data_IF_018193290380
#
_entry.id   IF_018193290380
#
_cell.length_a   1.000
_cell.length_b   1.000
_cell.length_c   1.000
_cell.angle_alpha   90.00
_cell.angle_beta   90.00
_cell.angle_gamma   90.00
#
_symmetry.space_group_name_H-M   'P 1'
#
loop_
_entity.id
_entity.type
_entity.pdbx_description
1 polymer ?
#
# COMPACT_ATOMS: atom_id res chain seq x y z
N UNK A 1 -17.29 14.83 36.82
CA UNK A 1 -17.56 16.90 37.62
C UNK A 1 -16.36 17.51 36.65
N UNK A 2 -15.47 17.58 36.92
CA UNK A 2 -14.55 18.24 36.34
C UNK A 2 -14.95 18.54 34.49
N UNK A 3 -14.96 17.56 33.92
CA UNK A 3 -15.81 18.03 32.32
C UNK A 3 -16.57 19.17 32.35
N UNK A 4 -17.76 18.82 33.44
CA UNK A 4 -18.52 19.81 32.90
C UNK A 4 -18.46 21.15 33.36
N UNK A 5 -17.29 21.37 34.74
CA UNK A 5 -16.71 22.46 34.85
C UNK A 5 -15.93 22.81 33.80
N UNK A 6 -15.62 22.38 33.25
CA UNK A 6 -14.44 23.07 32.06
C UNK A 6 -15.48 23.59 30.73
N UNK A 7 -16.47 22.46 30.42
CA UNK A 7 -17.35 22.86 29.41
C UNK A 7 -18.13 24.03 29.88
N UNK A 8 -18.77 24.06 30.98
CA UNK A 8 -19.25 25.29 31.51
C UNK A 8 -18.54 26.68 31.80
N UNK A 9 -16.83 26.37 31.79
CA UNK A 9 -15.99 27.75 31.93
C UNK A 9 -15.54 27.91 30.04
N UNK A 10 -16.21 27.01 29.43
CA UNK A 10 -15.76 27.16 27.78
C UNK A 10 -14.10 27.02 27.50
N UNK A 11 -13.72 25.81 28.25
CA UNK A 11 -12.02 25.56 28.10
C UNK A 11 -11.65 24.56 29.32
N UNK A 12 -10.78 23.87 28.74
CA UNK A 12 -10.28 22.58 30.01
C UNK A 12 -8.19 23.29 29.31
N UNK A 13 -7.85 22.41 30.86
CA UNK A 13 -6.05 22.48 30.88
C UNK A 13 -5.73 21.87 29.72
N UNK A 14 -5.83 21.07 29.01
CA UNK A 14 -5.65 20.68 27.47
C UNK A 14 -6.12 21.17 26.34
N UNK A 15 -6.24 22.61 26.54
CA UNK A 15 -6.75 23.60 25.67
C UNK A 15 -8.05 22.90 24.82
N UNK A 16 -8.99 21.99 25.05
CA UNK A 16 -10.17 21.40 24.35
C UNK A 16 -10.94 22.59 24.79
N UNK A 17 -12.12 23.65 23.42
CA UNK A 17 -12.99 24.13 23.77
C UNK A 17 -14.06 24.27 23.08
N UNK A 18 -14.64 22.80 22.77
CA UNK A 18 -15.76 22.18 22.24
C UNK A 18 -16.51 20.92 23.31
N UNK A 19 -17.60 21.20 23.34
CA UNK A 19 -17.86 20.47 24.56
C UNK A 19 -19.52 19.54 24.11
N UNK A 20 -19.49 19.25 23.08
CA UNK A 20 -20.81 18.82 22.13
C UNK A 20 -21.91 17.83 22.99
N UNK A 21 -21.35 17.40 24.10
CA UNK A 21 -21.92 16.28 25.05
C UNK A 21 -22.54 16.84 26.20
N UNK A 22 -22.12 17.99 26.60
CA UNK A 22 -22.19 19.15 27.88
C UNK A 22 -24.30 19.54 27.35
N UNK A 23 -24.40 20.23 28.80
CA UNK A 23 -23.93 19.20 30.02
C UNK A 23 -24.86 17.81 29.95
N UNK A 24 -23.69 16.70 31.01
CA UNK A 24 -23.79 15.92 31.23
C UNK A 24 -25.26 15.62 32.23
N UNK A 25 -25.98 14.40 32.30
CA UNK A 25 -27.16 14.25 32.69
C UNK A 25 -26.92 13.39 34.07
N UNK A 26 -27.22 13.55 35.32
CA UNK A 26 -26.25 13.01 36.12
C UNK A 26 -27.71 11.84 36.22
N UNK A 27 -28.41 11.54 35.29
CA UNK A 27 -29.34 10.17 35.55
C UNK A 27 -28.50 9.43 34.08
N UNK A 28 -27.89 9.99 33.60
CA UNK A 28 -27.22 9.60 32.28
C UNK A 28 -26.74 7.90 32.34
N UNK A 29 -26.71 6.80 31.72
CA UNK A 29 -25.91 5.86 31.31
C UNK A 29 -24.71 5.92 31.07
N UNK A 30 -23.80 5.49 31.81
CA UNK A 30 -22.10 5.89 31.25
C UNK A 30 -21.50 4.75 30.35
N UNK A 31 -21.13 5.09 29.59
CA UNK A 31 -20.21 4.17 28.87
C UNK A 31 -19.05 3.88 28.59
N UNK A 32 -18.23 3.20 29.08
CA UNK A 32 -16.95 3.04 28.52
C UNK A 32 -15.85 2.28 27.58
N UNK A 33 -15.10 2.23 27.09
CA UNK A 33 -14.23 1.35 26.25
C UNK A 33 -12.93 1.83 26.12
N UNK A 34 -12.17 0.67 25.96
CA UNK A 34 -10.41 0.91 26.04
C UNK A 34 -10.52 1.13 24.44
N UNK A 35 -9.60 2.28 24.32
CA UNK A 35 -9.13 2.14 22.66
C UNK A 35 -7.34 2.53 22.61
N UNK A 36 -7.18 1.78 21.62
CA UNK A 36 -5.52 1.51 21.30
C UNK A 36 -5.36 2.57 19.71
N UNK A 37 -4.48 3.00 19.63
CA UNK A 37 -3.83 3.66 18.41
C UNK A 37 -3.82 2.32 17.22
N UNK A 38 -4.08 2.44 16.26
CA UNK A 38 -4.00 1.23 14.84
C UNK A 38 -3.59 1.87 13.50
N UNK A 39 -3.06 1.95 12.51
CA UNK A 39 -2.37 1.92 11.33
C UNK A 39 -4.09 2.07 10.54
N UNK A 40 -3.87 3.31 9.94
CA UNK A 40 -5.36 3.56 9.35
C UNK A 40 -5.13 4.18 8.40
N UNK A 41 -4.33 5.03 8.03
CA UNK A 41 -4.30 5.86 6.49
C UNK A 41 -2.73 6.15 6.02
N UNK A 42 -2.48 5.97 4.72
CA UNK A 42 -1.15 6.00 4.11
C UNK A 42 -1.14 7.56 3.23
N UNK A 43 -0.87 8.78 3.67
CA UNK A 43 -1.28 9.84 3.07
C UNK A 43 0.22 10.07 1.80
N UNK A 44 0.97 9.17 1.27
CA UNK A 44 1.85 9.02 0.64
C UNK A 44 1.02 8.29 -0.29
N UNK A 45 1.51 8.40 -1.90
CA UNK A 45 1.70 7.52 -2.82
C UNK A 45 1.46 8.10 -4.37
N UNK A 46 1.08 7.72 -5.18
CA UNK A 46 1.53 8.03 -6.95
C UNK A 46 0.96 9.48 -6.71
N UNK A 47 2.33 10.09 -7.71
CA UNK A 47 2.16 11.45 -7.27
C UNK A 47 1.26 11.72 -9.41
N UNK A 48 0.47 12.89 -8.66
CA UNK A 48 -0.56 13.03 -9.94
C UNK A 48 -1.16 14.59 -9.67
N UNK A 49 -1.87 14.71 -10.62
CA UNK A 49 -2.25 16.31 -11.43
C UNK A 49 -3.75 16.42 -10.84
N UNK A 50 -4.04 17.25 -10.59
CA UNK A 50 -5.93 17.74 -10.39
C UNK A 50 -6.57 16.88 -11.37
N UNK A 51 -6.32 17.06 -12.21
CA UNK A 51 -7.28 15.85 -13.15
C UNK A 51 -7.46 14.42 -13.23
N UNK A 52 -6.43 14.07 -12.26
CA UNK A 52 -6.13 13.00 -12.11
C UNK A 52 -4.94 11.82 -13.15
N UNK A 53 -4.55 12.49 -13.62
CA UNK A 53 -3.22 12.22 -14.56
C UNK A 53 -1.92 11.49 -13.83
N UNK A 54 -1.78 10.67 -13.45
CA UNK A 54 -0.31 10.23 -13.10
C UNK A 54 0.99 11.05 -13.83
N UNK A 55 2.10 11.17 -12.51
CA UNK A 55 3.30 11.89 -13.16
C UNK A 55 4.68 11.29 -13.20
N UNK A 56 5.45 11.06 -13.64
CA UNK A 56 6.49 10.90 -13.49
C UNK A 56 7.45 11.72 -12.38
N UNK A 57 8.70 10.73 -12.06
CA UNK A 57 9.51 11.58 -11.17
C UNK A 57 10.21 12.80 -11.96
N UNK A 58 10.24 12.92 -13.42
CA UNK A 58 10.03 14.53 -13.68
C UNK A 58 9.03 15.22 -13.90
N UNK A 59 8.05 15.20 -13.04
CA UNK A 59 6.76 15.76 -13.04
C UNK A 59 6.33 15.87 -14.51
N UNK A 60 5.85 14.86 -15.71
CA UNK A 60 5.82 14.36 -16.91
C UNK A 60 4.23 13.64 -16.78
N UNK A 61 3.65 13.66 -17.60
CA UNK A 61 2.51 13.07 -17.95
C UNK A 61 2.47 11.89 -18.24
N UNK A 62 2.18 10.52 -18.00
CA UNK A 62 1.99 9.36 -18.17
C UNK A 62 1.04 9.18 -18.77
N UNK A 63 0.91 9.00 -20.03
CA UNK A 63 0.01 8.95 -21.25
C UNK A 63 -0.65 7.65 -20.64
N UNK A 64 -2.01 7.90 -20.74
CA UNK A 64 -3.18 6.74 -20.31
C UNK A 64 -3.30 6.87 -18.85
N UNK A 65 -2.36 6.89 -18.18
CA UNK A 65 -2.31 6.21 -16.95
C UNK A 65 -3.12 7.18 -16.30
N UNK A 66 -3.36 7.19 -15.37
CA UNK A 66 -4.84 8.18 -14.14
C UNK A 66 -4.97 7.04 -12.89
N UNK A 67 -4.66 7.99 -11.56
CA UNK A 67 -5.01 7.31 -10.24
C UNK A 67 -5.84 8.12 -9.39
N UNK A 68 -6.47 7.97 -8.22
CA UNK A 68 -7.61 8.13 -7.52
C UNK A 68 -7.67 7.76 -6.19
N UNK A 69 -8.16 8.46 -4.87
CA UNK A 69 -8.30 7.80 -3.72
C UNK A 69 -6.93 7.28 -3.22
N UNK A 70 -6.69 6.36 -1.85
CA UNK A 70 -5.73 6.37 -1.11
C UNK A 70 -4.44 5.72 -1.44
N UNK A 71 -4.42 5.47 -2.55
CA UNK A 71 -3.32 5.32 -3.76
C UNK A 71 -2.52 6.48 -4.25
N UNK A 72 -3.09 7.26 -4.08
CA UNK A 72 -1.86 9.14 -4.47
C UNK A 72 -1.83 9.51 -3.04
N UNK A 73 -0.27 10.49 -3.40
CA UNK A 73 0.43 11.08 -2.44
C UNK A 73 -0.78 12.43 -2.98
N UNK A 74 0.20 13.34 -1.67
CA UNK A 74 -0.11 14.65 -1.64
C UNK A 74 -1.08 15.32 -1.55
N UNK A 75 -2.45 14.99 -1.74
CA UNK A 75 -3.87 15.20 -0.91
C UNK A 75 -4.02 15.64 0.08
N UNK A 76 -3.05 15.22 1.29
CA UNK A 76 -3.13 14.86 2.58
C UNK A 76 -2.13 15.21 3.67
N UNK A 77 -0.82 15.74 2.89
CA UNK A 77 0.43 15.83 3.60
C UNK A 77 0.71 15.26 4.39
N UNK A 78 1.26 15.43 5.50
CA UNK A 78 1.87 14.63 6.82
C UNK A 78 0.64 14.33 7.96
N UNK A 79 -0.66 14.98 7.31
CA UNK A 79 -1.70 14.20 8.73
C UNK A 79 -2.85 14.84 7.92
N UNK A 80 -3.79 13.46 7.38
CA UNK A 80 -5.07 13.66 6.82
C UNK A 80 -6.20 13.97 8.23
N UNK A 81 -6.87 14.89 8.06
CA UNK A 81 -8.09 15.40 8.36
C UNK A 81 -9.06 14.32 8.37
N UNK A 82 -9.75 14.26 9.52
CA UNK A 82 -11.02 13.04 9.59
C UNK A 82 -11.86 13.52 8.48
N UNK A 83 -12.23 12.16 8.00
CA UNK A 83 -13.87 13.20 6.55
C UNK A 83 -13.23 13.13 5.20
N UNK A 84 -11.58 13.30 5.40
CA UNK A 84 -11.39 13.73 3.99
C UNK A 84 -11.07 12.49 2.87
N UNK A 85 -10.75 10.98 3.54
CA UNK A 85 -10.28 9.95 2.75
C UNK A 85 -11.56 9.82 1.58
N UNK A 86 -13.31 9.58 2.48
CA UNK A 86 -13.93 8.98 1.50
C UNK A 86 -14.27 10.52 0.26
N UNK A 87 -14.18 11.76 0.59
CA UNK A 87 -14.15 12.94 -0.12
C UNK A 87 -13.05 13.02 -0.97
N UNK A 88 -12.14 12.56 -1.13
CA UNK A 88 -10.89 12.63 -1.89
C UNK A 88 -11.18 11.32 -3.11
N UNK A 89 -11.38 10.09 -2.38
CA UNK A 89 -11.98 9.15 -3.22
C UNK A 89 -13.04 9.62 -4.14
N UNK A 90 -14.59 9.91 -3.77
CA UNK A 90 -15.54 10.31 -4.51
C UNK A 90 -14.62 11.56 -5.62
N UNK A 91 -14.20 13.14 -5.11
CA UNK A 91 -13.74 13.72 -6.08
C UNK A 91 -13.11 13.09 -7.05
N UNK A 92 -12.03 12.70 -7.14
CA UNK A 92 -10.70 12.75 -8.24
C UNK A 92 -11.31 11.18 -8.89
N UNK A 93 -12.16 10.39 -8.03
CA UNK A 93 -12.68 8.97 -8.56
C UNK A 93 -13.97 9.52 -9.43
N UNK A 94 -14.51 10.87 -9.53
CA UNK A 94 -15.48 11.51 -10.47
C UNK A 94 -14.99 12.47 -11.46
N UNK A 95 -13.71 12.60 -11.13
CA UNK A 95 -12.91 13.53 -12.34
C UNK A 95 -12.39 12.43 -13.19
N UNK A 96 -11.68 11.38 -12.75
CA UNK A 96 -11.10 10.46 -13.69
C UNK A 96 -12.33 9.59 -14.36
N UNK A 97 -13.22 9.37 -13.83
CA UNK A 97 -14.30 8.60 -14.45
C UNK A 97 -14.69 9.41 -15.73
N UNK A 98 -15.48 10.80 -15.31
CA UNK A 98 -16.09 11.72 -16.44
C UNK A 98 -14.79 11.68 -17.90
N UNK A 99 -13.97 11.72 -17.28
CA UNK A 99 -13.00 12.02 -18.01
C UNK A 99 -12.30 11.02 -19.07
N UNK A 100 -12.23 9.91 -18.50
CA UNK A 100 -12.38 8.62 -19.32
C UNK A 100 -13.33 8.28 -20.04
N UNK A 101 -14.52 8.46 -19.47
CA UNK A 101 -15.93 7.99 -20.28
C UNK A 101 -16.20 9.04 -21.66
N UNK A 102 -15.94 10.20 -21.42
CA UNK A 102 -15.76 11.20 -22.61
C UNK A 102 -14.82 10.36 -23.88
N UNK A 103 -13.01 10.35 -23.50
CA UNK A 103 -12.52 10.42 -24.25
C UNK A 103 -12.94 8.78 -24.89
N UNK A 104 -13.26 8.05 -24.09
CA UNK A 104 -14.13 6.81 -24.80
C UNK A 104 -14.96 6.70 -25.58
N UNK A 105 -16.16 7.53 -25.07
CA UNK A 105 -17.26 8.06 -26.32
C UNK A 105 -16.97 9.01 -27.59
N UNK A 106 -15.84 9.55 -27.70
CA UNK A 106 -15.01 10.17 -28.58
C UNK A 106 -14.28 9.14 -29.54
N UNK A 107 -13.58 8.52 -28.93
CA UNK A 107 -13.07 7.24 -29.53
C UNK A 107 -13.99 6.43 -30.80
N UNK A 108 -14.87 6.18 -29.67
CA UNK A 108 -16.00 5.47 -30.70
C UNK A 108 -16.46 6.04 -31.48
N UNK A 109 -17.36 7.59 -31.35
CA UNK A 109 -17.21 7.70 -32.41
C UNK A 109 -16.48 8.56 -34.27
N UNK A 110 -15.31 8.32 -34.04
CA UNK A 110 -14.24 8.38 -34.35
C UNK A 110 -13.93 6.87 -35.23
N UNK A 111 -14.43 5.67 -34.55
CA UNK A 111 -14.16 4.71 -35.26
C UNK A 111 -15.61 4.31 -35.91
N UNK A 112 -16.51 4.84 -35.37
CA UNK A 112 -17.75 4.96 -36.17
C UNK A 112 -17.65 5.35 -37.33
N UNK A 113 -17.12 6.94 -37.36
CA UNK A 113 -17.08 7.38 -38.86
C UNK A 113 -16.18 7.46 -39.77
N UNK A 114 -14.93 6.27 -39.09
CA UNK A 114 -14.20 5.78 -40.03
C UNK A 114 -14.44 4.15 -40.57
N UNK A 115 -15.11 4.00 -39.96
CA UNK A 115 -15.99 2.84 -40.61
C UNK A 115 -16.96 2.84 -41.69
N UNK A 116 -17.63 3.91 -41.42
CA UNK A 116 -18.50 4.49 -42.28
C UNK A 116 -17.90 5.19 -43.58
N UNK A 117 -16.80 6.00 -43.53
CA UNK A 117 -16.22 6.35 -44.85
C UNK A 117 -15.21 5.36 -45.11
N UNK A 118 -15.05 4.22 -44.82
CA UNK A 118 -14.32 3.01 -45.17
C UNK A 118 -15.05 1.83 -45.83
N UNK A 119 -16.59 2.29 -46.05
CA UNK A 119 -17.62 1.52 -46.74
C UNK A 119 -18.36 2.30 -47.59
N UNK A 120 -17.91 3.52 -48.22
CA UNK A 120 -17.92 4.49 -49.29
C UNK A 120 -17.30 4.64 -50.32
N UNK A 121 -16.16 3.56 -49.57
CA UNK A 121 -14.98 3.41 -50.70
C UNK A 121 -15.25 2.57 -51.84
N UNK A 122 -14.74 2.43 -53.40
CA UNK A 122 -14.76 1.39 -53.53
C UNK A 122 -14.06 0.48 -53.43
N UNK A 123 -14.65 -0.58 -53.84
CA UNK A 123 -13.83 -1.97 -52.94
C UNK A 123 -12.90 -2.45 -54.56
N UNK A 124 -11.76 -2.20 -54.01
CA UNK A 124 -10.43 -3.12 -54.40
C UNK A 124 -10.00 -4.04 -52.98
N UNK A 125 -10.11 -5.22 -54.07
CA UNK A 125 -9.70 -6.31 -53.04
C UNK A 125 -8.48 -6.67 -52.97
N UNK A 126 -8.35 -6.45 -51.44
CA UNK A 126 -6.85 -7.29 -51.02
C UNK A 126 -7.07 -8.24 -49.51
N UNK A 127 -7.56 -9.79 -49.81
CA UNK A 127 -7.20 -10.28 -48.37
C UNK A 127 -6.38 -10.76 -48.29
N UNK A 128 -5.39 -10.43 -46.49
CA UNK A 128 -4.74 -10.58 -46.39
C UNK A 128 -4.68 -11.30 -44.78
N UNK A 129 -4.53 -11.71 -44.26
CA UNK A 129 -5.06 -12.58 -42.82
C UNK A 129 -4.73 -11.67 -42.05
N UNK A 130 -5.14 -12.07 -41.03
CA UNK A 130 -4.24 -11.24 -40.12
C UNK A 130 -3.13 -12.09 -39.05
N UNK A 131 -2.17 -11.73 -39.25
CA UNK A 131 -0.79 -12.35 -38.50
C UNK A 131 -1.27 -12.08 -36.89
N UNK A 132 -1.12 -13.37 -36.01
CA UNK A 132 -1.78 -13.40 -34.51
C UNK A 132 -0.56 -12.67 -34.19
N UNK A 133 -0.96 -11.09 -33.04
CA UNK A 133 -0.17 -10.73 -32.55
C UNK A 133 -0.25 -11.62 -30.81
N UNK A 134 0.74 -11.81 -30.91
CA UNK A 134 0.82 -12.44 -29.36
C UNK A 134 0.94 -11.13 -28.27
N UNK A 135 -0.01 -11.01 -27.21
CA UNK A 135 0.43 -10.24 -26.13
C UNK A 135 2.08 -10.25 -25.83
N UNK A 136 2.58 -9.08 -25.63
CA UNK A 136 3.23 -8.75 -24.70
C UNK A 136 3.14 -8.77 -22.75
N UNK A 137 3.85 -9.72 -22.51
CA UNK A 137 3.64 -9.70 -21.08
C UNK A 137 4.61 -8.91 -20.58
N UNK A 138 4.04 -7.57 -19.77
CA UNK A 138 4.81 -6.70 -18.91
C UNK A 138 5.90 -7.01 -18.42
N UNK A 139 7.05 -7.02 -18.93
CA UNK A 139 8.12 -6.82 -18.33
C UNK A 139 8.26 -5.69 -17.17
N UNK A 140 8.51 -6.29 -16.10
CA UNK A 140 8.52 -5.17 -15.20
C UNK A 140 9.78 -4.70 -14.78
N UNK A 141 9.92 -3.41 -15.21
CA UNK A 141 11.35 -2.53 -14.91
C UNK A 141 11.60 -2.20 -13.39
N UNK A 142 12.85 -2.69 -13.53
CA UNK A 142 13.43 -2.19 -12.15
C UNK A 142 13.62 -1.18 -12.01
N UNK A 143 12.83 -0.27 -10.83
CA UNK A 143 13.53 0.59 -10.20
C UNK A 143 13.76 0.42 -9.04
N UNK A 144 15.24 1.22 -9.62
CA UNK A 144 16.21 1.42 -8.26
C UNK A 144 16.44 2.67 -7.67
N UNK A 145 16.32 2.42 -6.08
CA UNK A 145 15.85 3.64 -5.51
C UNK A 145 17.69 4.33 -5.49
N UNK A 146 17.37 5.55 -5.57
CA UNK A 146 18.32 6.25 -4.93
C UNK A 146 19.41 5.79 -3.93
N UNK A 147 20.86 5.38 -4.31
CA UNK A 147 21.80 4.88 -2.89
C UNK A 147 22.09 5.85 -2.47
N UNK A 148 21.75 6.12 -0.68
CA UNK A 148 22.73 6.96 0.16
C UNK A 148 23.90 5.87 0.24
N UNK A 149 24.82 5.68 0.43
CA UNK A 149 25.99 5.15 0.40
C UNK A 149 26.48 4.88 2.05
N UNK A 150 26.74 3.46 2.35
CA UNK A 150 27.83 3.66 3.60
C UNK A 150 27.55 2.39 3.97
N UNK A 151 28.21 1.32 4.01
CA UNK A 151 28.68 0.31 4.15
C UNK A 151 28.44 -1.53 4.03
N UNK A 152 29.81 -2.32 2.84
CA UNK A 152 29.87 -3.48 2.41
C UNK A 152 29.69 -4.37 3.21
N UNK A 153 28.38 -5.00 3.74
CA UNK A 153 27.94 -5.98 4.42
C UNK A 153 28.87 -7.61 3.66
N UNK A 154 28.93 -7.86 4.39
CA UNK A 154 29.90 -9.31 4.20
C UNK A 154 28.34 -10.55 3.43
N UNK A 155 29.17 -11.09 2.55
CA UNK A 155 27.92 -12.45 2.06
C UNK A 155 27.30 -12.90 3.10
N UNK A 156 25.84 -12.89 2.74
CA UNK A 156 25.14 -13.95 4.00
C UNK A 156 25.57 -15.32 4.02
N UNK A 157 26.08 -16.20 5.62
CA UNK A 157 26.11 -17.35 5.57
C UNK A 157 25.70 -18.26 4.95
N UNK A 158 25.36 -19.65 4.68
CA UNK A 158 24.85 -20.13 3.85
C UNK A 158 24.00 -21.36 4.83
N UNK A 159 22.90 -21.27 5.06
CA UNK A 159 22.38 -21.80 5.76
C UNK A 159 21.40 -23.13 5.02
N UNK A 160 21.00 -24.57 6.14
CA UNK A 160 20.92 -25.68 4.91
C UNK A 160 19.54 -25.15 5.76
N UNK A 161 18.27 -26.21 4.80
CA UNK A 161 16.70 -26.07 5.06
C UNK A 161 16.59 -27.34 6.64
N UNK A 162 17.58 -28.08 7.48
CA UNK A 162 17.86 -28.73 8.39
C UNK A 162 17.76 -28.08 9.42
N UNK A 163 18.72 -26.66 9.14
CA UNK A 163 19.45 -25.93 10.30
C UNK A 163 17.60 -25.29 10.22
N UNK A 164 17.46 -24.33 9.50
CA UNK A 164 16.74 -23.41 9.34
C UNK A 164 15.08 -24.24 10.06
N UNK A 165 14.87 -25.88 10.09
CA UNK A 165 13.55 -25.96 10.99
C UNK A 165 14.53 -26.22 12.44
N UNK A 166 15.50 -26.96 12.96
CA UNK A 166 16.28 -27.07 14.34
C UNK A 166 16.39 -25.41 15.19
N UNK A 167 15.57 -24.31 14.44
CA UNK A 167 15.80 -22.93 15.04
C UNK A 167 14.37 -22.34 14.40
N UNK A 168 13.45 -23.35 14.58
CA UNK A 168 11.84 -22.25 14.64
C UNK A 168 11.07 -23.06 15.45
N UNK A 169 11.39 -22.75 16.75
CA UNK A 169 11.01 -22.97 18.24
C UNK A 169 10.26 -21.72 18.56
N UNK A 170 10.42 -20.44 18.23
CA UNK A 170 9.31 -19.18 18.55
C UNK A 170 8.70 -19.03 19.98
N UNK A 171 9.12 -20.10 20.69
CA UNK A 171 8.55 -19.31 22.17
C UNK A 171 9.75 -18.66 22.96
N UNK A 172 9.33 -18.42 24.27
CA UNK A 172 9.99 -17.44 24.69
C UNK A 172 11.62 -17.52 25.64
N UNK A 173 12.30 -17.09 24.88
CA UNK A 173 14.08 -17.25 24.76
C UNK A 173 14.56 -18.22 23.81
N UNK A 174 14.05 -19.17 22.84
CA UNK A 174 13.95 -19.39 21.45
C UNK A 174 14.64 -18.68 20.54
N UNK A 175 15.28 -19.31 19.43
CA UNK A 175 15.02 -18.75 18.21
C UNK A 175 14.15 -19.03 17.79
N UNK A 176 13.59 -17.70 16.71
CA UNK A 176 12.44 -17.99 15.83
C UNK A 176 13.13 -17.60 14.52
N UNK A 177 13.41 -18.81 13.78
CA UNK A 177 13.97 -18.51 12.16
C UNK A 177 12.89 -18.96 11.56
N UNK A 178 12.67 -17.61 10.70
CA UNK A 178 12.23 -18.19 9.11
C UNK A 178 13.05 -17.71 8.32
N UNK A 179 12.42 -18.45 6.61
CA UNK A 179 13.05 -18.77 5.57
C UNK A 179 12.47 -17.30 4.87
N UNK A 180 12.75 -16.04 4.37
CA UNK A 180 11.84 -15.21 3.08
C UNK A 180 12.51 -14.61 2.07
N UNK A 181 12.23 -14.95 1.01
CA UNK A 181 12.72 -14.71 -0.51
C UNK A 181 14.76 -15.23 -0.41
N UNK A 182 14.69 -16.37 -0.24
CA UNK A 182 15.96 -17.38 0.08
C UNK A 182 17.00 -16.89 1.34
N UNK A 183 16.29 -16.11 2.08
CA UNK A 183 17.01 -15.45 3.33
C UNK A 183 16.70 -16.16 4.53
N UNK A 184 17.31 -16.27 5.62
CA UNK A 184 17.08 -16.57 6.65
C UNK A 184 17.40 -15.58 7.77
N UNK A 185 15.88 -15.15 8.56
CA UNK A 185 15.96 -13.86 9.37
C UNK A 185 15.96 -14.54 11.12
N UNK A 186 16.56 -13.95 11.93
CA UNK A 186 15.64 -14.57 13.43
C UNK A 186 14.69 -13.34 13.92
N UNK A 187 13.56 -13.67 14.15
CA UNK A 187 12.37 -12.65 14.46
C UNK A 187 12.21 -13.10 16.00
N UNK A 188 12.84 -14.05 16.29
CA UNK A 188 12.34 -13.81 18.42
C UNK A 188 12.41 -12.51 19.30
N UNK A 189 12.94 -11.43 18.92
CA UNK A 189 13.20 -9.96 19.36
C UNK A 189 11.32 -9.39 19.10
N UNK A 190 11.66 -9.33 17.70
CA UNK A 190 10.38 -9.04 16.87
C UNK A 190 8.90 -9.55 17.24
N UNK A 191 8.71 -10.68 17.73
CA UNK A 191 7.22 -11.52 17.60
C UNK A 191 6.66 -10.58 18.41
N UNK A 192 6.34 -9.65 19.53
CA UNK A 192 5.54 -9.10 20.41
C UNK A 192 5.41 -7.61 19.85
N UNK A 193 6.11 -7.04 18.98
CA UNK A 193 5.86 -6.11 17.88
C UNK A 193 5.67 -5.94 16.81
N UNK A 194 5.22 -7.17 16.65
CA UNK A 194 4.50 -7.71 15.04
C UNK A 194 3.28 -7.27 14.94
N UNK A 195 2.70 -6.18 14.58
CA UNK A 195 1.35 -5.43 14.30
C UNK A 195 0.03 -6.86 14.47
N UNK A 196 0.64 -7.46 13.49
CA UNK A 196 -0.97 -8.71 13.62
C UNK A 196 -0.68 -9.68 14.92
N UNK A 197 0.27 -9.69 15.77
CA UNK A 197 0.37 -10.47 16.94
C UNK A 197 1.83 -11.36 16.38
N UNK A 198 2.51 -12.10 17.72
CA UNK A 198 3.51 -12.97 17.54
C UNK A 198 3.36 -14.22 16.84
N UNK A 199 1.95 -14.52 16.75
CA UNK A 199 1.00 -15.89 16.31
C UNK A 199 1.67 -15.96 14.69
N UNK A 200 1.11 -14.58 14.10
CA UNK A 200 1.42 -14.91 12.46
C UNK A 200 2.74 -14.83 12.15
N UNK A 201 3.89 -14.71 12.80
CA UNK A 201 5.37 -14.73 12.71
C UNK A 201 5.55 -16.60 13.08
N UNK A 202 5.76 -16.92 14.40
CA UNK A 202 5.57 -17.90 15.16
C UNK A 202 5.11 -19.11 14.31
N UNK A 203 3.94 -19.25 13.82
CA UNK A 203 3.25 -20.29 12.79
C UNK A 203 4.01 -20.72 11.37
N UNK A 204 5.23 -19.89 11.30
CA UNK A 204 6.04 -19.89 9.96
C UNK A 204 7.38 -20.44 10.56
N UNK A 205 7.54 -20.91 11.81
CA UNK A 205 8.95 -20.65 12.39
C UNK A 205 9.45 -21.99 11.99
N UNK A 206 10.80 -21.62 11.50
CA UNK A 206 11.53 -23.19 10.56
C UNK A 206 10.82 -23.34 9.41
N UNK A 207 10.14 -22.78 9.08
CA UNK A 207 9.88 -22.92 7.09
C UNK A 207 10.37 -21.83 6.05
N UNK A 208 9.71 -21.84 5.11
CA UNK A 208 9.69 -20.89 4.19
C UNK A 208 8.68 -20.44 4.07
N UNK A 209 8.60 -18.92 4.67
CA UNK A 209 7.36 -17.98 4.80
C UNK A 209 6.69 -17.40 3.68
N UNK A 210 8.03 -17.26 2.58
CA UNK A 210 7.68 -16.38 1.44
C UNK A 210 6.37 -16.23 1.01
N UNK A 211 5.57 -17.04 1.25
CA UNK A 211 4.38 -17.30 0.05
C UNK A 211 3.61 -16.07 0.96
N UNK A 212 3.34 -16.67 2.31
CA UNK A 212 2.75 -16.18 3.69
C UNK A 212 3.12 -15.11 3.95
N UNK A 213 4.39 -14.02 3.68
CA UNK A 213 4.81 -12.60 4.05
C UNK A 213 4.21 -12.08 2.84
N UNK A 214 4.13 -12.59 1.72
CA UNK A 214 4.04 -11.74 0.58
C UNK A 214 2.31 -11.57 0.04
N UNK A 215 1.37 -12.06 0.61
CA UNK A 215 0.52 -11.89 0.70
C UNK A 215 0.17 -10.28 1.24
N UNK A 216 0.53 -9.91 2.19
CA UNK A 216 -0.03 -8.96 3.27
C UNK A 216 1.73 -8.02 3.01
N UNK A 217 2.88 -8.08 2.96
CA UNK A 217 4.33 -7.48 2.90
C UNK A 217 4.82 -7.81 1.53
N UNK A 218 5.80 -6.86 1.47
CA UNK A 218 6.61 -6.79 0.13
C UNK A 218 8.28 -7.40 0.41
N UNK A 219 9.33 -7.43 -0.44
CA UNK A 219 10.42 -7.98 -0.29
C UNK A 219 11.27 -6.61 0.46
N UNK A 220 11.04 -5.56 -0.52
CA UNK A 220 11.68 -4.12 0.60
C UNK A 220 11.42 -3.44 1.63
N UNK A 221 10.58 -4.33 2.63
CA UNK A 221 10.56 -4.24 3.96
C UNK A 221 11.77 -5.17 4.25
N UNK A 222 12.50 -5.94 3.92
CA UNK A 222 12.96 -6.63 4.54
C UNK A 222 14.87 -6.30 4.83
N UNK A 223 15.05 -5.07 4.19
CA UNK A 223 16.07 -3.96 4.39
C UNK A 223 16.19 -3.70 5.78
N UNK A 224 14.69 -3.64 6.76
CA UNK A 224 14.96 -2.96 7.91
C UNK A 224 15.60 -4.09 9.01
N UNK A 225 15.58 -5.48 8.46
CA UNK A 225 15.62 -6.59 9.16
C UNK A 225 17.01 -6.65 8.70
N UNK A 226 18.07 -6.31 8.28
CA UNK A 226 19.33 -6.50 7.98
C UNK A 226 20.17 -6.93 9.24
N UNK A 227 19.80 -6.18 10.47
CA UNK A 227 20.44 -6.61 11.70
C UNK A 227 20.39 -8.42 12.45
N UNK A 228 19.11 -8.81 12.13
CA UNK A 228 18.60 -9.89 12.22
C UNK A 228 18.67 -10.97 11.19
N UNK A 229 19.37 -10.66 10.24
CA UNK A 229 19.96 -11.57 8.53
C UNK A 229 20.75 -12.63 9.54
N UNK A 230 20.28 -13.81 9.49
CA UNK A 230 21.20 -14.86 10.22
C UNK A 230 21.82 -15.51 8.40
N UNK A 231 21.31 -15.40 7.39
CA UNK A 231 22.45 -15.86 5.81
C UNK A 231 21.01 -16.35 5.16
N UNK A 232 21.80 -17.25 3.91
CA UNK A 232 21.09 -17.40 2.77
C UNK A 232 20.12 -18.86 2.64
N UNK A 233 19.13 -19.44 2.50
CA UNK A 233 19.38 -20.43 2.30
C UNK A 233 19.63 -21.48 1.20
N UNK A 234 20.07 -22.51 1.34
CA UNK A 234 20.26 -23.07 0.21
C UNK A 234 18.96 -23.83 -0.35
N UNK A 235 19.59 -23.85 -1.61
CA UNK A 235 18.45 -24.18 -2.45
C UNK A 235 18.12 -26.05 -2.79
#
# INVERSE_FOLDING_TARGET
EEYAAAAAAGGDVFGKTVFPHAPLLASAELWAGRIVPVLHYTMGGITFAADGAVLSAAGERIGGLHAAGEVTGGVHGNNRLGGNSLLECTVFGSIVGNKLAAKAAEARRARDAASTAAASAPAAAAVAAPASVASPAAAAADFAAPSDGGGAASEPRAVSASELKAHGGCGEGEPCWVGLYGRVYDFASFLDEHPAGPTSISDLGGADGTVAFEHIHNEAMLSEFDDVLIGRLEA
#
